data_IF_822466154902
#
_entry.id   IF_822466154902
#
_cell.length_a   1.000
_cell.length_b   1.000
_cell.length_c   1.000
_cell.angle_alpha   90.00
_cell.angle_beta   90.00
_cell.angle_gamma   90.00
#
_symmetry.space_group_name_H-M   'P 1'
#
loop_
_entity.id
_entity.type
_entity.pdbx_description
1 polymer ?
#
# COMPACT_ATOMS: atom_id res chain seq x y z
N UNK A 1 29.29 16.40 -7.47
CA UNK A 1 27.73 15.60 -7.36
C UNK A 1 28.76 14.12 -7.67
N UNK A 2 27.65 12.93 -6.77
CA UNK A 2 27.55 11.61 -7.33
C UNK A 2 27.47 10.94 -8.67
N UNK A 3 28.55 10.17 -8.84
CA UNK A 3 28.22 9.13 -10.28
C UNK A 3 27.15 8.72 -10.65
N UNK A 4 26.54 9.10 -12.32
CA UNK A 4 25.40 9.05 -12.50
C UNK A 4 24.75 7.82 -12.48
N UNK A 5 25.36 6.61 -11.87
CA UNK A 5 24.93 5.03 -12.08
C UNK A 5 24.25 5.13 -10.41
N UNK A 6 25.04 6.04 -9.31
CA UNK A 6 24.58 6.25 -8.02
C UNK A 6 23.28 7.32 -8.04
N UNK A 7 22.79 8.01 -9.03
CA UNK A 7 22.13 8.66 -9.24
C UNK A 7 20.84 7.99 -9.43
N UNK A 8 20.97 7.28 -10.27
CA UNK A 8 19.67 6.50 -11.21
C UNK A 8 19.11 5.33 -10.06
N UNK A 9 20.27 4.77 -9.12
CA UNK A 9 20.54 3.44 -8.27
C UNK A 9 19.56 4.22 -6.67
N UNK A 10 19.60 5.92 -6.24
CA UNK A 10 19.12 6.25 -5.27
C UNK A 10 17.42 6.55 -5.71
N UNK A 11 17.39 7.08 -7.22
CA UNK A 11 15.97 7.25 -8.12
C UNK A 11 15.00 6.00 -8.01
N UNK A 12 15.44 4.86 -7.99
CA UNK A 12 14.94 4.03 -8.34
C UNK A 12 14.84 3.24 -6.90
N UNK A 13 15.58 3.38 -5.94
CA UNK A 13 15.56 2.85 -4.69
C UNK A 13 14.27 3.90 -3.96
N UNK A 14 14.53 5.16 -4.17
CA UNK A 14 13.19 5.64 -3.78
C UNK A 14 12.05 5.78 -4.31
N UNK A 15 11.51 5.31 -5.61
CA UNK A 15 10.37 5.20 -5.99
C UNK A 15 10.04 3.89 -5.06
N UNK A 16 10.62 2.78 -5.04
CA UNK A 16 10.28 1.58 -5.02
C UNK A 16 10.09 1.43 -3.25
N UNK A 17 10.62 2.17 -1.97
CA UNK A 17 10.41 2.29 -0.92
C UNK A 17 8.68 3.37 -0.82
N UNK A 18 8.91 4.34 -1.83
CA UNK A 18 7.77 5.22 -2.14
C UNK A 18 6.68 3.95 -2.16
N UNK A 19 6.35 3.65 -3.32
CA UNK A 19 5.85 2.62 -3.98
C UNK A 19 4.84 1.51 -2.47
N UNK A 20 5.80 0.85 -2.07
CA UNK A 20 6.26 0.01 -0.78
C UNK A 20 4.99 0.35 0.08
N UNK A 21 5.18 2.11 0.75
CA UNK A 21 4.86 2.49 1.85
C UNK A 21 3.36 3.22 1.29
N UNK A 22 3.11 3.38 0.21
CA UNK A 22 1.92 4.13 -0.16
C UNK A 22 0.88 2.54 0.07
N UNK A 23 1.11 1.32 -0.57
CA UNK A 23 0.21 0.14 -0.92
C UNK A 23 0.03 -0.36 0.95
N UNK A 24 0.88 -0.08 1.65
CA UNK A 24 0.99 -0.79 3.42
C UNK A 24 -0.14 0.45 3.47
N UNK A 25 -0.04 1.47 3.25
CA UNK A 25 -0.95 3.01 4.31
C UNK A 25 -2.25 2.75 3.47
N UNK A 26 -2.55 2.33 2.38
CA UNK A 26 -3.91 1.80 1.51
C UNK A 26 -4.24 0.34 2.21
N UNK A 27 -3.37 -0.96 3.06
CA UNK A 27 -3.79 -1.90 3.73
C UNK A 27 -4.73 -1.14 5.13
N UNK A 28 -3.80 -0.36 5.41
CA UNK A 28 -4.31 0.08 6.59
C UNK A 28 -5.68 0.54 7.15
N UNK A 29 -6.05 1.34 5.92
CA UNK A 29 -7.53 2.15 5.97
C UNK A 29 -8.52 0.89 5.95
N UNK A 30 -8.20 -0.58 5.53
CA UNK A 30 -9.47 -1.70 5.86
C UNK A 30 -9.09 -2.26 6.79
N UNK A 31 -7.95 -2.41 7.50
CA UNK A 31 -7.50 -3.11 8.43
C UNK A 31 -7.17 -2.76 9.79
N UNK A 32 -7.68 -1.12 9.63
CA UNK A 32 -7.46 0.02 10.88
C UNK A 32 -8.82 -0.61 12.11
N UNK A 33 -8.78 -1.11 13.09
CA UNK A 33 -9.67 -1.30 14.23
C UNK A 33 -10.09 0.24 14.34
N UNK A 34 -11.85 0.13 14.58
CA UNK A 34 -12.46 1.35 14.19
C UNK A 34 -12.44 2.09 15.96
N UNK A 35 -11.64 1.48 16.99
CA UNK A 35 -11.45 1.71 18.66
C UNK A 35 -10.23 2.36 18.33
N UNK A 36 -9.08 1.66 17.61
CA UNK A 36 -7.72 2.05 17.80
C UNK A 36 -7.38 3.42 16.73
N UNK A 37 -8.01 3.43 15.64
CA UNK A 37 -8.10 4.69 14.96
C UNK A 37 -9.24 5.47 14.73
N UNK A 38 -9.84 6.53 15.13
CA UNK A 38 -10.59 7.68 15.30
C UNK A 38 -10.43 8.11 13.56
N UNK A 39 -10.25 7.18 12.71
CA UNK A 39 -10.24 7.82 11.39
C UNK A 39 -11.62 6.61 10.84
N UNK A 40 -12.69 7.38 10.34
CA UNK A 40 -13.77 6.88 9.56
C UNK A 40 -13.55 6.13 8.40
N UNK A 41 -13.27 4.59 8.58
CA UNK A 41 -13.29 3.80 7.53
C UNK A 41 -13.82 4.25 5.89
N UNK A 42 -12.61 3.91 5.28
CA UNK A 42 -12.65 3.83 3.64
C UNK A 42 -13.43 5.26 3.41
N UNK A 43 -13.27 6.35 4.14
CA UNK A 43 -13.80 7.77 3.90
C UNK A 43 -13.81 8.36 2.54
N UNK A 44 -12.60 7.66 1.80
CA UNK A 44 -11.84 7.84 0.42
C UNK A 44 -12.91 7.41 -0.36
N UNK A 45 -13.35 5.90 -0.30
CA UNK A 45 -14.50 5.40 -0.94
C UNK A 45 -15.83 6.91 -1.25
N UNK A 46 -15.79 7.42 -0.96
CA UNK A 46 -16.78 8.74 -0.65
C UNK A 46 -16.61 9.52 -1.72
N UNK A 47 -15.25 9.78 -2.07
CA UNK A 47 -15.16 10.45 -3.68
C UNK A 47 -14.82 10.18 -4.37
N UNK A 48 -14.55 8.69 -4.39
CA UNK A 48 -14.35 7.88 -5.77
C UNK A 48 -12.79 7.72 -5.77
N UNK A 49 -12.22 7.57 -4.62
CA UNK A 49 -10.90 7.10 -4.89
C UNK A 49 -10.83 6.00 -3.95
N UNK A 50 -10.08 4.84 -5.26
CA UNK A 50 -10.20 3.75 -5.13
C UNK A 50 -8.75 2.76 -5.02
N UNK A 51 -8.46 2.87 -3.82
CA UNK A 51 -6.95 2.07 -3.25
C UNK A 51 -6.56 0.89 -3.41
N UNK A 52 -5.74 0.30 -4.19
CA UNK A 52 -4.90 -0.93 -4.31
C UNK A 52 -5.76 -2.18 -3.87
N UNK A 53 -6.08 -2.43 -2.44
CA UNK A 53 -6.74 -3.34 -1.87
C UNK A 53 -8.67 -3.31 -2.48
N UNK A 54 -8.94 -2.62 -2.71
CA UNK A 54 -10.50 -2.49 -3.67
C UNK A 54 -10.37 -3.03 -4.97
N UNK A 55 -9.41 -2.13 -6.03
CA UNK A 55 -8.76 -2.54 -7.08
C UNK A 55 -8.65 -4.23 -7.31
N UNK A 56 -7.75 -4.89 -6.45
CA UNK A 56 -7.68 -6.36 -6.27
C UNK A 56 -8.72 -6.95 -6.24
N UNK A 57 -9.30 -6.50 -5.26
CA UNK A 57 -10.92 -7.31 -5.31
C UNK A 57 -12.13 -7.53 -6.34
N UNK A 58 -11.81 -5.88 -7.20
CA UNK A 58 -12.88 -5.90 -8.15
C UNK A 58 -12.23 -6.70 -9.35
N UNK A 59 -10.61 -6.90 -9.62
CA UNK A 59 -10.20 -7.60 -10.73
C UNK A 59 -10.83 -8.71 -10.65
N UNK A 60 -10.78 -9.52 -9.32
CA UNK A 60 -11.42 -11.11 -9.20
C UNK A 60 -12.69 -11.14 -9.58
N UNK A 61 -13.24 -10.33 -8.73
CA UNK A 61 -14.94 -10.05 -8.25
C UNK A 61 -15.55 -8.96 -8.99
N UNK A 62 -15.94 -8.13 -10.17
CA UNK A 62 -16.40 -7.20 -10.36
C UNK A 62 -17.60 -7.23 -9.95
N UNK A 63 -18.63 -7.57 -9.95
CA UNK A 63 -19.77 -7.58 -9.43
C UNK A 63 -20.20 -7.13 -8.02
N UNK A 64 -19.18 -7.74 -7.08
CA UNK A 64 -19.28 -7.81 -5.25
C UNK A 64 -19.96 -5.99 -5.22
N UNK A 65 -19.92 -5.26 -5.87
CA UNK A 65 -19.80 -3.65 -5.45
C UNK A 65 -20.52 -2.97 -6.27
N UNK A 66 -21.49 -3.72 -7.27
CA UNK A 66 -21.88 -2.59 -8.29
C UNK A 66 -22.91 -1.59 -8.02
N UNK A 67 -23.37 -1.49 -6.94
CA UNK A 67 -24.03 -0.37 -6.70
C UNK A 67 -23.11 0.80 -6.32
N UNK A 68 -21.75 0.93 -5.46
CA UNK A 68 -21.25 1.63 -4.74
C UNK A 68 -20.58 2.49 -5.93
N UNK A 69 -20.27 2.49 -6.96
CA UNK A 69 -19.10 3.55 -7.87
C UNK A 69 -20.33 4.82 -8.01
N UNK A 70 -21.79 4.50 -8.07
CA UNK A 70 -22.60 5.32 -8.58
C UNK A 70 -22.98 6.17 -7.46
N UNK A 71 -22.86 5.71 -5.98
CA UNK A 71 -23.35 6.67 -4.72
C UNK A 71 -22.80 7.44 -4.59
N UNK A 72 -21.55 7.88 -4.88
CA UNK A 72 -20.52 8.79 -3.94
C UNK A 72 -20.61 9.33 -2.42
N UNK A 73 -21.08 10.36 -2.52
CA UNK A 73 -21.34 10.83 -1.20
C UNK A 73 -22.54 9.97 -0.22
N UNK A 74 -23.44 9.16 -0.89
CA UNK A 74 -24.54 8.72 -0.75
C UNK A 74 -24.05 7.71 0.26
N UNK A 75 -22.83 7.23 0.11
CA UNK A 75 -21.89 5.75 0.75
C UNK A 75 -22.69 5.76 1.97
N UNK A 76 -22.77 5.23 3.00
CA UNK A 76 -23.42 4.89 4.13
C UNK A 76 -21.55 4.12 5.13
N UNK A 77 -21.80 4.85 6.23
CA UNK A 77 -21.20 3.98 7.14
C UNK A 77 -20.84 1.67 7.44
N UNK A 78 -22.43 1.52 6.96
CA UNK A 78 -22.24 0.42 7.16
C UNK A 78 -22.13 -0.38 5.68
N UNK A 79 -22.48 0.31 4.64
CA UNK A 79 -21.99 0.08 3.21
C UNK A 79 -20.51 0.17 3.28
N UNK A 80 -19.07 1.30 3.68
CA UNK A 80 -18.13 1.41 4.12
C UNK A 80 -17.89 0.32 4.31
N UNK A 81 -18.10 -0.32 5.80
CA UNK A 81 -17.53 -1.61 6.57
C UNK A 81 -18.07 -3.08 6.04
N UNK A 82 -19.06 -2.87 5.00
CA UNK A 82 -19.27 -3.75 4.19
C UNK A 82 -18.40 -4.29 2.89
N UNK A 83 -17.69 -2.70 2.43
CA UNK A 83 -16.83 -2.95 1.40
C UNK A 83 -15.09 -4.00 1.89
N UNK A 84 -14.85 -3.15 3.51
CA UNK A 84 -13.74 -3.50 3.55
C UNK A 84 -13.99 -4.58 4.26
N UNK A 85 -14.78 -5.27 4.44
CA UNK A 85 -15.57 -6.90 4.80
C UNK A 85 -14.96 -7.58 3.66
N UNK A 86 -15.55 -7.50 2.49
CA UNK A 86 -15.58 -7.98 1.50
C UNK A 86 -14.07 -8.02 0.89
N UNK A 87 -13.33 -7.18 0.75
CA UNK A 87 -12.01 -6.65 0.37
C UNK A 87 -10.73 -7.65 1.07
N UNK A 88 -11.63 -8.02 2.61
CA UNK A 88 -10.38 -8.56 3.35
C UNK A 88 -10.85 -10.11 3.12
N UNK A 89 -12.35 -10.86 2.45
CA UNK A 89 -12.45 -11.72 2.64
C UNK A 89 -12.17 -12.36 1.18
N UNK A 90 -12.36 -11.93 0.23
CA UNK A 90 -11.45 -12.32 -0.98
C UNK A 90 -10.81 -12.18 -1.54
N UNK A 91 -9.52 -11.77 -0.51
CA UNK A 91 -8.02 -11.28 -0.63
C UNK A 91 -7.36 -10.56 -1.34
N UNK A 92 -8.03 -9.50 -0.94
CA UNK A 92 -7.89 -7.95 -1.64
C UNK A 92 -6.59 -7.36 -0.58
N UNK A 93 -6.47 -7.31 0.70
CA UNK A 93 -5.33 -7.31 1.35
C UNK A 93 -4.34 -8.13 1.16
N UNK A 94 -4.63 -9.05 1.40
CA UNK A 94 -3.07 -10.39 0.69
C UNK A 94 -2.61 -9.73 -0.45
N UNK A 95 -2.82 -9.90 -1.64
CA UNK A 95 -2.77 -9.40 -3.03
C UNK A 95 -1.61 -8.03 -3.01
N UNK A 96 -2.37 -6.77 -2.20
CA UNK A 96 -1.88 -5.59 -1.87
C UNK A 96 -0.16 -5.77 -1.30
N UNK A 97 -0.26 -7.10 -0.43
CA UNK A 97 0.45 -6.86 0.45
C UNK A 97 2.00 -7.80 -0.10
N UNK A 98 1.49 -8.72 -1.24
CA UNK A 98 2.42 -9.36 -2.25
C UNK A 98 3.21 -8.66 -2.77
N UNK A 99 2.17 -7.42 -3.60
CA UNK A 99 2.74 -6.37 -4.31
C UNK A 99 3.81 -5.19 -3.17
N UNK A 100 3.34 -5.05 -2.02
CA UNK A 100 4.34 -4.53 -1.20
C UNK A 100 5.25 -5.15 -1.17
N UNK A 101 5.82 -6.31 -0.57
CA UNK A 101 6.60 -7.14 -0.47
C UNK A 101 7.47 -6.85 -1.98
N UNK A 102 7.13 -7.02 -3.20
CA UNK A 102 7.77 -7.05 -4.23
C UNK A 102 8.52 -6.21 -4.72
N UNK A 103 7.84 -4.27 -4.14
CA UNK A 103 8.45 -3.61 -4.19
C UNK A 103 9.69 -3.25 -3.08
N UNK A 104 9.68 -3.55 -1.73
CA UNK A 104 10.39 -3.96 -0.52
C UNK A 104 11.40 -4.24 -1.18
N UNK A 105 11.72 -5.55 -1.77
CA UNK A 105 12.60 -6.67 -2.12
C UNK A 105 13.21 -5.76 -3.30
N UNK A 106 12.48 -5.20 -4.61
CA UNK A 106 13.34 -4.48 -5.63
C UNK A 106 14.23 -3.23 -5.05
N UNK A 107 13.71 -2.74 -3.87
CA UNK A 107 14.23 -1.50 -3.10
C UNK A 107 15.17 -2.01 -2.50
N UNK A 108 15.53 -3.07 -1.78
CA UNK A 108 16.36 -4.36 -0.83
C UNK A 108 17.86 -3.91 -2.09
N UNK A 109 17.29 -4.77 -2.74
CA UNK A 109 18.31 -5.41 -3.71
C UNK A 109 19.60 -4.14 -4.60
N UNK A 110 18.31 -2.76 -4.96
CA UNK A 110 18.94 -1.86 -5.19
C UNK A 110 20.32 -0.94 -4.17
N UNK A 111 19.52 -0.97 -2.64
CA UNK A 111 20.70 -0.80 -1.79
C UNK A 111 21.81 -1.72 -1.62
N UNK A 112 21.45 -2.80 -1.89
CA UNK A 112 22.68 -3.65 -2.21
C UNK A 112 23.51 -3.69 -2.91
N UNK A 113 23.24 -2.76 -3.61
CA UNK A 113 24.42 -2.07 -5.02
C UNK A 113 25.16 -0.82 -4.52
N UNK A 114 24.40 -0.08 -3.68
CA UNK A 114 25.49 1.17 -3.56
C UNK A 114 26.85 1.13 -2.70
N UNK A 115 27.63 1.72 -2.65
CA UNK A 115 28.49 2.01 -2.07
C UNK A 115 28.52 1.29 -0.49
N UNK A 116 29.43 0.33 0.11
CA UNK A 116 29.41 0.09 1.38
C UNK A 116 30.13 0.97 2.24
N UNK A 117 29.25 2.23 2.56
CA UNK A 117 29.30 2.80 3.60
C UNK A 117 28.44 2.62 4.46
N UNK A 118 28.66 3.61 5.78
CA UNK A 118 27.19 4.20 6.87
C UNK A 118 26.20 4.20 6.30
N UNK A 119 25.95 4.99 5.41
CA UNK A 119 24.63 5.72 4.82
C UNK A 119 23.74 4.35 4.24
N UNK A 120 24.30 3.22 3.19
CA UNK A 120 23.72 2.01 2.59
C UNK A 120 23.35 1.46 3.91
N UNK A 121 24.15 1.32 4.60
CA UNK A 121 23.52 0.07 6.19
C UNK A 121 22.26 0.83 6.87
N UNK A 122 22.59 2.33 7.21
CA UNK A 122 20.79 2.78 7.30
C UNK A 122 20.00 2.86 6.71
N UNK A 123 20.25 3.06 5.26
CA UNK A 123 18.96 2.97 4.15
C UNK A 123 18.56 1.18 4.39
N UNK A 124 19.23 0.65 4.07
CA UNK A 124 18.67 -1.01 4.78
C UNK A 124 17.69 -1.07 5.62
N UNK A 125 18.57 -0.73 7.12
CA UNK A 125 17.97 -0.53 8.07
C UNK A 125 16.17 0.14 8.36
N UNK A 126 16.56 1.36 7.77
CA UNK A 126 15.26 2.07 7.39
C UNK A 126 14.38 1.58 6.80
N UNK A 127 14.73 1.03 5.33
CA UNK A 127 14.23 0.15 4.77
C UNK A 127 12.98 -0.86 4.94
N UNK A 128 14.18 -1.78 6.16
CA UNK A 128 13.52 -3.03 6.24
C UNK A 128 12.57 -2.78 7.35
N UNK A 129 12.66 -1.77 8.29
CA UNK A 129 11.59 -1.27 9.48
C UNK A 129 10.65 -0.38 9.20
N UNK A 130 10.80 0.13 7.99
CA UNK A 130 9.36 0.69 7.40
C UNK A 130 8.38 0.02 7.33
N UNK A 131 8.44 -1.27 6.18
CA UNK A 131 8.16 -1.57 5.30
C UNK A 131 8.03 -2.90 6.05
N UNK A 132 8.95 -4.07 6.19
CA UNK A 132 8.39 -5.04 7.36
C UNK A 132 7.91 -5.33 8.22
N UNK A 133 7.53 -4.58 8.98
CA UNK A 133 6.72 -4.31 10.21
C UNK A 133 5.25 -4.56 10.06
N UNK A 134 4.67 -4.13 8.45
CA UNK A 134 3.46 -3.65 8.37
C UNK A 134 3.16 -5.05 7.21
N UNK A 135 3.92 -5.73 6.95
CA UNK A 135 3.85 -6.22 5.30
C UNK A 135 3.44 -8.02 6.42
#
# INVERSE_FOLDING_TARGET
GADGKIVALAGRIGFNIGMAFQILDDILDYTADQNTFNKPVLEDLTTGVYSLPLLFTLQKEPTSFKPLPDKGKAITLAERQLVSQKVIDLGGIEASRQLARRFTEKAIIDIKQLPKIKAQKQLLQLTDHLLKRHI
#
